data_IF_448371412585
#
_entry.id   IF_448371412585
#
_cell.length_a   1.000
_cell.length_b   1.000
_cell.length_c   1.000
_cell.angle_alpha   90.00
_cell.angle_beta   90.00
_cell.angle_gamma   90.00
#
_symmetry.space_group_name_H-M   'P 1'
#
loop_
_entity.id
_entity.type
_entity.pdbx_description
1 polymer ?
#
# COMPACT_ATOMS: atom_id res chain seq x y z
N UNK A 1 9.70 -24.27 -3.45
CA UNK A 1 8.28 -24.13 -2.59
C UNK A 1 7.45 -22.62 -3.08
N UNK A 2 6.87 -23.23 -2.85
CA UNK A 2 5.58 -21.60 -3.44
C UNK A 2 6.07 -20.61 -2.14
N UNK A 3 6.47 -19.10 -3.13
CA UNK A 3 6.45 -18.19 -2.03
C UNK A 3 5.03 -17.96 -2.24
N UNK A 4 4.72 -18.00 -0.74
CA UNK A 4 3.38 -17.46 -0.67
C UNK A 4 3.30 -16.09 -0.80
N UNK A 5 2.59 -15.13 -1.15
CA UNK A 5 2.80 -13.59 -1.14
C UNK A 5 1.77 -12.99 -0.33
N UNK A 6 1.44 -12.27 0.91
CA UNK A 6 0.62 -11.69 1.54
C UNK A 6 -0.21 -10.75 0.90
N UNK A 7 -0.96 -10.13 -0.17
CA UNK A 7 -1.35 -9.35 -0.64
C UNK A 7 -2.16 -7.98 0.70
N UNK A 8 -2.06 -6.79 -0.12
CA UNK A 8 -2.83 -6.42 0.84
C UNK A 8 -3.59 -4.79 0.14
N UNK A 9 -4.93 -4.48 1.16
CA UNK A 9 -5.57 -3.53 0.85
C UNK A 9 -5.91 -3.11 2.32
N UNK A 10 -6.43 -1.40 1.72
CA UNK A 10 -7.34 -0.58 2.76
C UNK A 10 -8.41 -0.21 2.21
N UNK A 11 -9.37 -0.85 3.12
CA UNK A 11 -11.00 -0.18 2.54
C UNK A 11 -11.55 0.27 4.39
N UNK A 12 -12.57 1.74 4.61
CA UNK A 12 -13.36 2.21 5.14
C UNK A 12 -14.08 1.08 5.76
N UNK A 13 -14.19 0.62 6.79
CA UNK A 13 -14.70 -0.37 7.61
C UNK A 13 -16.05 -0.28 7.83
N UNK A 14 -16.71 1.03 7.80
CA UNK A 14 -17.66 1.95 7.94
C UNK A 14 -18.77 2.18 6.50
N UNK A 15 -17.97 1.96 5.56
CA UNK A 15 -18.53 2.86 3.92
C UNK A 15 -17.96 1.49 3.42
N UNK A 16 -17.46 0.75 3.54
CA UNK A 16 -16.91 -0.23 2.69
C UNK A 16 -16.10 0.47 1.33
N UNK A 17 -15.42 1.84 1.63
CA UNK A 17 -14.86 2.65 0.32
C UNK A 17 -14.01 2.03 0.42
N UNK A 18 -12.79 1.41 -0.98
CA UNK A 18 -12.00 1.56 -0.99
C UNK A 18 -10.32 2.66 -0.86
N UNK A 19 -9.72 2.36 -0.02
CA UNK A 19 -8.65 3.61 0.02
C UNK A 19 -7.73 3.48 -0.28
N UNK A 20 -6.71 1.88 -0.41
CA UNK A 20 -6.41 1.24 -0.99
C UNK A 20 -6.95 0.17 -1.77
N UNK A 21 -6.80 -0.46 -3.20
CA UNK A 21 -7.22 -1.54 -3.58
C UNK A 21 -6.18 -2.58 -3.02
N UNK A 22 -7.26 -3.96 -3.02
CA UNK A 22 -6.47 -5.16 -2.73
C UNK A 22 -5.71 -5.45 -3.75
N UNK A 23 -4.06 -4.98 -3.55
CA UNK A 23 -3.09 -5.67 -4.55
C UNK A 23 -2.40 -6.78 -4.08
N UNK A 24 -2.91 -7.78 -4.78
CA UNK A 24 -2.40 -9.27 -4.76
C UNK A 24 -0.58 -9.73 -4.88
N UNK A 25 -0.45 -8.88 -5.49
CA UNK A 25 1.30 -8.99 -5.13
C UNK A 25 2.20 -7.75 -4.47
N UNK A 26 1.54 -7.15 -3.43
CA UNK A 26 1.94 -6.67 -3.05
C UNK A 26 2.36 -7.26 -2.08
N UNK A 27 3.23 -8.05 -1.51
CA UNK A 27 3.73 -8.76 -0.22
C UNK A 27 3.73 -7.71 1.14
N UNK A 28 2.53 -7.60 2.09
CA UNK A 28 2.98 -7.35 3.12
C UNK A 28 4.17 -7.56 4.11
N UNK A 29 5.09 -6.75 4.61
CA UNK A 29 5.99 -7.24 5.11
C UNK A 29 6.24 -7.12 7.04
N UNK A 30 5.68 -5.55 7.23
CA UNK A 30 5.13 -5.39 7.81
C UNK A 30 3.96 -4.29 7.78
N UNK A 31 3.36 -3.56 8.76
CA UNK A 31 2.44 -3.19 9.61
C UNK A 31 2.28 -2.60 10.70
N UNK A 32 2.18 -1.08 11.02
CA UNK A 32 2.33 -0.41 12.13
C UNK A 32 1.68 0.76 12.09
N UNK A 33 0.81 0.66 13.24
CA UNK A 33 -0.57 1.75 13.39
C UNK A 33 0.52 2.81 14.54
N UNK A 34 0.06 4.30 13.96
CA UNK A 34 1.29 5.19 14.43
C UNK A 34 0.32 6.63 14.26
N UNK A 35 -1.04 6.78 15.59
CA UNK A 35 -1.64 8.15 15.94
C UNK A 35 -2.75 6.96 14.67
N UNK A 36 -3.01 8.60 13.69
CA UNK A 36 -3.97 8.54 12.57
C UNK A 36 -3.59 7.38 11.31
N UNK A 37 -2.19 7.26 11.42
CA UNK A 37 -1.44 6.68 9.93
C UNK A 37 -1.37 5.30 10.48
N UNK A 38 -1.20 4.72 9.24
CA UNK A 38 -0.40 3.39 9.37
C UNK A 38 1.15 3.40 8.38
N UNK A 39 2.17 2.67 9.44
CA UNK A 39 3.30 2.54 8.23
C UNK A 39 3.62 0.99 7.65
N UNK A 40 3.08 1.07 6.37
CA UNK A 40 3.38 -0.25 5.62
C UNK A 40 4.59 -0.32 5.12
N UNK A 41 5.47 -1.74 4.82
CA UNK A 41 6.57 -1.93 4.85
C UNK A 41 5.99 -3.08 3.26
N UNK A 42 6.16 -2.94 2.49
CA UNK A 42 5.44 -3.78 1.48
C UNK A 42 7.08 -4.44 0.47
N UNK A 43 6.64 -5.03 -0.31
CA UNK A 43 7.78 -5.77 -1.42
C UNK A 43 6.82 -5.65 -2.90
N UNK A 44 7.38 -5.58 -3.63
CA UNK A 44 6.75 -6.29 -5.09
C UNK A 44 6.55 -7.12 -5.75
N UNK A 45 6.23 -8.46 -6.32
CA UNK A 45 6.78 -9.36 -6.79
C UNK A 45 6.12 -8.67 -8.68
N UNK A 46 7.05 -10.11 -9.22
CA UNK A 46 8.21 -10.93 -9.10
C UNK A 46 9.51 -10.49 -8.53
N UNK A 47 10.03 -9.27 -8.62
CA UNK A 47 10.96 -9.04 -8.19
C UNK A 47 11.62 -9.24 -6.72
N UNK A 48 10.89 -8.31 -5.69
CA UNK A 48 10.72 -8.97 -3.97
C UNK A 48 12.06 -8.55 -3.88
N UNK A 49 12.99 -7.88 -4.08
CA UNK A 49 14.42 -7.61 -4.05
C UNK A 49 14.15 -6.11 -2.98
N UNK A 50 13.34 -5.25 -3.39
CA UNK A 50 13.39 -3.93 -2.99
C UNK A 50 12.25 -3.91 -2.06
N UNK A 51 12.61 -3.38 -0.85
CA UNK A 51 11.72 -2.94 0.63
C UNK A 51 10.97 -1.52 0.25
N UNK A 52 9.71 -1.57 0.09
CA UNK A 52 9.00 0.32 0.09
C UNK A 52 8.63 0.25 1.65
N UNK A 53 8.98 1.45 2.13
CA UNK A 53 8.28 2.01 3.30
C UNK A 53 7.13 3.60 2.90
N UNK A 54 5.98 3.08 2.96
CA UNK A 54 5.31 4.08 3.48
C UNK A 54 3.99 4.82 4.45
N UNK A 55 4.11 5.59 4.42
CA UNK A 55 2.96 5.96 5.57
C UNK A 55 1.81 6.56 5.09
N UNK A 56 0.94 5.69 4.92
CA UNK A 56 -0.77 5.81 4.76
C UNK A 56 -1.27 6.52 5.56
N UNK A 57 -2.04 7.74 5.57
CA UNK A 57 -3.10 8.34 6.37
C UNK A 57 -4.73 8.39 5.97
N UNK A 58 -4.99 6.93 6.11
CA UNK A 58 -6.77 6.77 5.48
C UNK A 58 -7.72 7.84 5.78
N UNK A 59 -7.56 8.75 6.64
CA UNK A 59 -8.31 10.21 7.10
C UNK A 59 -8.25 11.27 6.07
N UNK A 60 -7.09 11.27 5.38
CA UNK A 60 -6.78 12.43 4.41
C UNK A 60 -6.64 12.02 2.92
N UNK A 61 -6.98 10.22 2.72
CA UNK A 61 -6.65 9.81 1.78
C UNK A 61 -5.09 10.10 0.85
N UNK A 62 -4.01 10.43 1.57
CA UNK A 62 -2.90 10.31 1.35
C UNK A 62 -2.19 9.54 1.89
N UNK A 63 -0.78 9.18 1.19
CA UNK A 63 0.39 8.74 1.82
C UNK A 63 1.54 9.16 1.11
N UNK A 64 2.51 9.06 2.31
CA UNK A 64 4.05 9.96 2.16
C UNK A 64 4.82 8.66 1.66
N UNK A 65 5.62 8.82 0.27
CA UNK A 65 6.68 7.66 -0.04
C UNK A 65 8.04 8.66 -0.21
N UNK A 66 9.18 8.09 0.10
CA UNK A 66 10.59 8.99 -0.28
C UNK A 66 10.18 10.92 0.14
N UNK A 67 9.44 10.84 1.10
CA UNK A 67 9.61 12.69 1.27
C UNK A 67 9.00 13.13 0.39
N UNK A 68 7.76 12.72 -0.30
CA UNK A 68 6.58 13.21 -1.20
C UNK A 68 5.15 12.62 -0.89
N UNK A 69 4.21 13.11 -0.67
CA UNK A 69 2.89 12.93 -0.44
C UNK A 69 2.22 12.87 -2.42
N UNK A 70 1.09 11.63 -1.97
CA UNK A 70 0.36 11.39 -3.35
C UNK A 70 -0.91 10.90 -2.53
N UNK A 71 -1.71 10.84 -3.66
CA UNK A 71 -2.93 10.94 -3.22
C UNK A 71 -3.22 9.33 -3.36
N UNK A 72 -3.81 8.56 -2.62
CA UNK A 72 -4.26 7.33 -2.34
C UNK A 72 -5.16 6.36 -3.26
N UNK A 73 -5.31 7.11 -4.66
CA UNK A 73 -5.59 6.91 -6.06
C UNK A 73 -4.96 6.54 -6.90
N UNK A 74 -3.52 6.98 -6.66
CA UNK A 74 -2.15 7.15 -7.44
C UNK A 74 -1.63 5.66 -6.68
N UNK A 75 -2.06 5.25 -5.74
CA UNK A 75 -1.03 4.09 -4.72
C UNK A 75 -0.18 3.12 -6.15
N UNK A 76 -1.04 2.36 -6.72
CA UNK A 76 -0.97 1.24 -7.70
C UNK A 76 0.13 2.20 -8.27
N UNK A 77 -0.06 3.23 -9.16
CA UNK A 77 0.56 3.87 -10.40
C UNK A 77 1.90 3.99 -10.35
N UNK A 78 2.42 4.85 -8.75
CA UNK A 78 2.82 5.34 -7.79
C UNK A 78 4.46 4.24 -7.95
N UNK A 79 3.76 3.35 -7.57
CA UNK A 79 4.47 1.80 -7.21
C UNK A 79 4.94 1.15 -8.71
N UNK A 80 3.52 0.98 -9.73
CA UNK A 80 4.28 0.12 -10.81
C UNK A 80 4.16 0.97 -12.20
N UNK A 81 3.59 2.41 -12.36
CA UNK A 81 3.72 2.78 -13.48
C UNK A 81 2.44 3.16 -14.04
N UNK A 82 1.66 1.99 -13.87
CA UNK A 82 0.17 1.88 -14.59
C UNK A 82 -0.83 2.24 -13.94
N UNK A 83 -2.06 2.30 -14.54
CA UNK A 83 -3.43 2.78 -14.30
C UNK A 83 -3.84 1.20 -13.54
N UNK A 84 -4.74 1.83 -12.38
CA UNK A 84 -5.19 0.07 -11.77
C UNK A 84 -6.43 0.04 -12.37
N UNK A 85 -6.46 -1.28 -13.12
CA UNK A 85 -7.38 -1.96 -14.11
C UNK A 85 -8.23 -3.00 -13.09
#
# INVERSE_FOLDING_TARGET
MGLWIYGFGLSDAVTNEEIIPLISFFNLDNLEEVNDALKIRFRIYPDGSTYYDVVVNPFLRNFVHRYKQYHTNDFYKIFTGKEYQ
#
